data_IF_065704954874
#
_entry.id   IF_065704954874
#
_cell.length_a   1.000
_cell.length_b   1.000
_cell.length_c   1.000
_cell.angle_alpha   90.00
_cell.angle_beta   90.00
_cell.angle_gamma   90.00
#
_symmetry.space_group_name_H-M   'P 1'
#
loop_
_entity.id
_entity.type
_entity.pdbx_description
1 polymer ?
#
# COMPACT_ATOMS: atom_id res chain seq x y z
N UNK A 1 20.58 38.33 -30.40
CA UNK A 1 19.49 37.88 -30.84
C UNK A 1 18.67 37.86 -29.35
N UNK A 2 18.07 38.46 -29.41
CA UNK A 2 16.68 38.39 -28.54
C UNK A 2 15.99 36.89 -28.64
N UNK A 3 15.76 35.94 -27.98
CA UNK A 3 15.61 34.67 -28.10
C UNK A 3 14.28 34.75 -27.98
N UNK A 4 13.27 34.79 -28.77
CA UNK A 4 11.69 35.03 -28.40
C UNK A 4 11.16 34.32 -27.66
N UNK A 5 10.58 34.50 -26.44
CA UNK A 5 9.91 33.79 -25.62
C UNK A 5 9.21 32.71 -25.78
N UNK A 6 8.34 33.35 -26.80
CA UNK A 6 6.97 32.39 -27.59
C UNK A 6 7.62 31.20 -28.46
N UNK A 7 8.68 31.70 -28.94
CA UNK A 7 9.70 29.84 -29.94
C UNK A 7 10.40 28.85 -28.46
N UNK A 8 10.55 29.85 -27.99
CA UNK A 8 11.10 28.68 -27.00
C UNK A 8 10.25 28.00 -26.29
N UNK A 9 9.58 28.62 -25.61
CA UNK A 9 8.12 27.88 -25.25
C UNK A 9 8.02 26.68 -25.80
N UNK A 10 7.09 26.99 -27.30
CA UNK A 10 6.94 25.85 -28.29
C UNK A 10 7.99 24.89 -28.31
N UNK A 11 9.31 25.18 -28.43
CA UNK A 11 10.33 24.29 -28.18
C UNK A 11 10.36 23.16 -27.11
N UNK A 12 10.08 24.02 -25.88
CA UNK A 12 9.91 23.26 -24.91
C UNK A 12 8.73 22.37 -24.68
N UNK A 13 7.70 22.99 -25.16
CA UNK A 13 6.00 22.12 -25.22
C UNK A 13 6.28 20.64 -26.43
N UNK A 14 7.07 21.28 -27.33
CA UNK A 14 7.77 19.95 -28.23
C UNK A 14 8.19 19.30 -27.37
N UNK A 15 9.39 19.24 -26.89
CA UNK A 15 10.38 18.36 -26.31
C UNK A 15 10.36 17.57 -25.06
N UNK A 16 8.47 18.00 -24.73
CA UNK A 16 7.92 17.45 -23.64
C UNK A 16 6.45 16.91 -23.46
N UNK A 17 6.21 16.43 -25.02
CA UNK A 17 5.02 15.65 -25.92
C UNK A 17 4.65 14.90 -25.07
N UNK A 18 5.78 13.70 -24.54
CA UNK A 18 4.83 12.23 -23.80
C UNK A 18 4.41 12.79 -22.23
N UNK A 19 5.30 13.75 -21.45
CA UNK A 19 4.93 13.96 -20.40
C UNK A 19 3.75 14.81 -20.28
N UNK A 20 3.72 15.84 -21.14
CA UNK A 20 2.24 16.72 -21.39
C UNK A 20 0.96 15.92 -21.73
N UNK A 21 1.20 14.76 -22.57
CA UNK A 21 0.12 14.36 -23.41
C UNK A 21 -0.43 13.14 -21.23
N UNK A 22 0.66 12.44 -20.75
CA UNK A 22 0.22 11.78 -19.34
C UNK A 22 -0.48 12.93 -18.38
N UNK A 23 0.02 14.58 -18.66
CA UNK A 23 -0.60 15.19 -17.75
C UNK A 23 -2.22 15.74 -18.20
N UNK A 24 -2.39 15.69 -18.82
CA UNK A 24 -3.67 15.96 -19.97
C UNK A 24 -4.67 14.95 -19.77
N UNK A 25 -4.38 13.36 -19.22
CA UNK A 25 -5.22 12.38 -19.51
C UNK A 25 -5.21 11.97 -17.72
N UNK A 26 -4.19 12.35 -16.88
CA UNK A 26 -4.63 12.29 -15.39
C UNK A 26 -4.61 13.66 -14.36
N UNK A 27 -4.45 14.71 -14.64
CA UNK A 27 -4.27 15.85 -14.22
C UNK A 27 -5.73 16.18 -14.48
N UNK A 28 -6.21 17.40 -13.47
CA UNK A 28 -7.36 18.25 -13.72
C UNK A 28 -7.17 19.07 -14.90
N UNK A 29 -7.93 19.42 -15.85
CA UNK A 29 -7.92 19.58 -17.13
C UNK A 29 -7.14 21.40 -17.02
N UNK A 30 -6.18 21.67 -17.15
CA UNK A 30 -5.75 23.07 -17.38
C UNK A 30 -5.41 23.63 -16.38
N UNK A 31 -4.84 22.43 -15.38
CA UNK A 31 -4.29 22.65 -13.91
C UNK A 31 -2.88 22.80 -13.64
N UNK A 32 -1.58 22.40 -14.94
CA UNK A 32 -0.95 22.16 -14.17
C UNK A 32 0.01 23.51 -14.91
N UNK A 33 1.03 23.77 -13.90
CA UNK A 33 1.80 25.25 -14.19
C UNK A 33 3.23 25.20 -13.96
N UNK A 34 3.80 24.51 -14.89
CA UNK A 34 5.34 24.21 -15.17
C UNK A 34 6.62 25.29 -14.40
N UNK A 35 7.56 24.93 -13.68
CA UNK A 35 8.59 25.41 -12.77
C UNK A 35 9.38 24.91 -13.48
N UNK A 36 10.53 25.87 -13.41
CA UNK A 36 12.04 25.66 -14.05
C UNK A 36 11.95 25.36 -15.46
N UNK A 37 11.33 25.43 -15.96
CA UNK A 37 10.73 25.69 -17.71
C UNK A 37 12.50 25.18 -18.47
N UNK A 38 12.92 26.76 -18.05
CA UNK A 38 13.79 27.23 -18.97
C UNK A 38 15.69 26.33 -17.96
N UNK A 39 15.15 25.28 -17.31
CA UNK A 39 16.40 24.60 -16.73
C UNK A 39 16.73 23.60 -17.48
N UNK A 40 17.81 23.43 -18.73
CA UNK A 40 18.20 22.69 -19.76
C UNK A 40 19.43 22.71 -20.22
N UNK A 41 19.50 21.11 -20.49
CA UNK A 41 21.20 21.64 -20.97
C UNK A 41 21.04 22.07 -22.37
N UNK A 42 22.36 22.29 -23.28
CA UNK A 42 22.79 22.92 -23.99
C UNK A 42 23.51 21.95 -25.40
N UNK A 43 23.07 21.69 -26.82
CA UNK A 43 23.90 20.90 -27.53
C UNK A 43 25.18 21.63 -27.95
N UNK A 44 26.07 21.07 -28.88
CA UNK A 44 27.60 21.97 -29.48
C UNK A 44 27.13 22.72 -29.77
N UNK A 45 26.09 23.23 -30.89
CA UNK A 45 25.63 24.65 -31.10
C UNK A 45 25.19 25.71 -30.23
N UNK A 46 25.14 25.49 -28.52
CA UNK A 46 24.41 26.44 -27.57
C UNK A 46 23.32 26.35 -27.82
N UNK A 47 22.37 25.53 -27.94
CA UNK A 47 21.00 24.82 -28.54
C UNK A 47 20.38 24.52 -27.20
N UNK A 48 19.13 24.81 -26.79
CA UNK A 48 18.79 24.37 -25.84
C UNK A 48 18.24 22.46 -26.36
N UNK A 49 18.60 22.01 -25.33
CA UNK A 49 18.41 20.09 -25.74
C UNK A 49 16.94 19.59 -25.18
N UNK A 50 16.23 20.40 -24.29
CA UNK A 50 15.40 19.87 -23.24
C UNK A 50 16.13 19.09 -21.91
N UNK A 51 15.47 19.21 -20.98
CA UNK A 51 15.57 18.54 -19.91
C UNK A 51 14.96 16.89 -19.65
N UNK A 52 15.59 15.86 -19.03
CA UNK A 52 15.01 14.41 -18.39
C UNK A 52 13.59 14.58 -17.12
N UNK A 53 13.30 15.64 -16.64
CA UNK A 53 12.37 16.12 -16.15
C UNK A 53 11.67 17.47 -16.15
N UNK A 54 10.22 17.06 -16.04
CA UNK A 54 9.42 18.09 -16.19
C UNK A 54 9.24 18.15 -14.63
N UNK A 55 8.85 19.11 -14.25
CA UNK A 55 8.23 19.62 -12.47
C UNK A 55 7.07 21.06 -12.82
N UNK A 56 6.49 20.43 -11.64
CA UNK A 56 5.30 21.99 -11.17
C UNK A 56 4.23 21.67 -10.45
N UNK A 57 3.45 22.56 -10.34
CA UNK A 57 2.27 22.43 -9.72
C UNK A 57 0.78 22.13 -10.12
N UNK A 58 0.11 21.30 -10.18
CA UNK A 58 -1.01 20.82 -10.37
C UNK A 58 -2.40 20.59 -9.66
N UNK A 59 -3.65 20.23 -10.16
CA UNK A 59 -4.85 19.97 -9.16
C UNK A 59 -4.90 18.47 -9.76
N UNK A 60 -5.15 17.30 -8.22
CA UNK A 60 -5.94 16.02 -9.13
C UNK A 60 -7.36 15.82 -8.11
N UNK A 61 -8.40 15.52 -8.88
CA UNK A 61 -9.27 15.52 -7.80
C UNK A 61 -9.75 16.63 -7.35
N UNK A 62 -9.61 18.01 -7.96
CA UNK A 62 -9.34 19.42 -7.11
C UNK A 62 -8.67 19.74 -5.62
N UNK A 63 -8.00 18.98 -5.63
CA UNK A 63 -7.32 19.11 -4.26
C UNK A 63 -5.31 19.17 -5.59
N UNK A 64 -4.63 20.63 -4.91
CA UNK A 64 -3.79 20.84 -5.23
C UNK A 64 -2.27 19.72 -5.08
N UNK A 65 -1.24 19.66 -5.52
CA UNK A 65 -0.30 18.56 -5.70
C UNK A 65 0.81 18.79 -6.15
N UNK A 66 1.99 18.80 -5.85
CA UNK A 66 3.08 18.88 -6.68
C UNK A 66 3.52 17.73 -7.54
N UNK A 67 3.80 18.08 -8.60
CA UNK A 67 3.94 16.95 -9.78
C UNK A 67 5.44 16.96 -10.00
N UNK A 68 6.02 15.87 -10.61
CA UNK A 68 7.44 15.28 -10.91
C UNK A 68 7.51 14.73 -12.00
N UNK A 69 8.09 14.40 -13.38
CA UNK A 69 8.03 13.47 -14.10
C UNK A 69 9.09 13.35 -15.02
N UNK A 70 9.60 12.53 -15.15
CA UNK A 70 10.75 12.11 -15.91
C UNK A 70 10.66 12.22 -17.39
N UNK A 71 11.20 12.60 -18.14
CA UNK A 71 10.65 13.14 -19.73
C UNK A 71 11.43 12.36 -20.76
N UNK A 72 10.62 10.75 -21.08
CA UNK A 72 11.20 9.79 -21.86
C UNK A 72 11.69 10.81 -23.58
N UNK A 73 11.12 11.44 -24.35
CA UNK A 73 11.51 12.28 -25.46
C UNK A 73 12.84 12.78 -25.09
N UNK A 74 13.38 12.94 -24.27
CA UNK A 74 15.01 13.93 -24.15
C UNK A 74 15.55 12.27 -23.48
N UNK A 75 16.78 12.09 -23.92
CA UNK A 75 17.65 10.79 -24.07
C UNK A 75 16.81 9.57 -22.80
N UNK A 76 15.58 9.29 -23.69
CA UNK A 76 14.96 8.06 -22.94
C UNK A 76 14.51 8.31 -21.47
N UNK A 77 14.16 9.34 -21.28
CA UNK A 77 14.32 10.27 -19.74
C UNK A 77 15.41 9.67 -18.61
N UNK A 78 16.78 9.27 -19.24
CA UNK A 78 18.43 9.52 -18.43
C UNK A 78 18.36 10.89 -17.60
N UNK A 79 18.39 11.39 -16.76
CA UNK A 79 18.63 12.14 -15.58
C UNK A 79 19.55 12.06 -15.47
N UNK A 80 19.77 13.74 -15.75
CA UNK A 80 21.36 14.57 -15.84
C UNK A 80 21.01 15.44 -14.25
N UNK A 81 22.47 15.97 -13.71
CA UNK A 81 22.70 16.73 -13.05
C UNK A 81 21.72 17.83 -12.59
N UNK A 82 21.40 18.04 -14.08
CA UNK A 82 19.93 19.83 -13.91
C UNK A 82 18.97 19.30 -13.65
N UNK A 83 18.32 17.83 -14.54
CA UNK A 83 17.40 17.45 -14.20
C UNK A 83 17.14 17.27 -12.97
N UNK A 84 18.13 16.35 -12.22
CA UNK A 84 17.61 16.35 -10.62
C UNK A 84 18.05 17.28 -9.73
N UNK A 85 18.52 18.14 -10.77
CA UNK A 85 18.19 19.90 -9.64
C UNK A 85 16.85 20.19 -9.31
N UNK A 86 16.24 20.38 -11.04
CA UNK A 86 14.69 20.24 -10.83
C UNK A 86 13.73 19.58 -9.74
N UNK A 87 14.39 18.08 -10.00
CA UNK A 87 13.69 17.13 -8.98
C UNK A 87 13.52 17.66 -7.32
N UNK A 88 14.86 17.99 -7.14
CA UNK A 88 15.29 18.35 -5.76
C UNK A 88 14.86 19.57 -5.34
N UNK A 89 14.08 20.83 -6.30
CA UNK A 89 13.24 21.72 -5.88
C UNK A 89 11.63 21.26 -6.07
N UNK A 90 11.74 20.74 -7.09
CA UNK A 90 9.66 20.21 -6.43
C UNK A 90 9.89 19.47 -5.12
N UNK A 91 10.33 18.51 -5.12
CA UNK A 91 10.59 17.79 -3.65
C UNK A 91 10.42 18.64 -2.44
N UNK A 92 11.17 19.98 -2.24
CA UNK A 92 11.59 20.33 -1.40
C UNK A 92 10.11 21.49 -1.08
N UNK A 93 9.74 21.93 -2.31
CA UNK A 93 8.78 22.66 -2.29
C UNK A 93 7.59 21.64 -1.85
N UNK A 94 6.96 20.99 -2.06
CA UNK A 94 6.28 19.81 -1.74
C UNK A 94 5.85 19.59 -0.31
N UNK A 95 7.05 19.62 0.24
CA UNK A 95 7.65 19.61 1.82
C UNK A 95 7.02 20.56 2.45
N UNK A 96 7.33 21.74 2.19
CA UNK A 96 7.79 22.91 2.49
C UNK A 96 5.87 23.51 2.61
N UNK A 97 5.01 23.09 1.51
CA UNK A 97 3.78 23.15 1.03
C UNK A 97 2.89 22.24 2.20
N UNK A 98 3.40 21.48 2.42
CA UNK A 98 2.87 20.16 3.08
C UNK A 98 1.76 19.31 1.54
N UNK A 99 2.41 19.27 0.92
CA UNK A 99 1.70 18.93 -1.09
C UNK A 99 1.75 17.91 -1.01
N UNK A 100 1.25 16.59 -1.52
CA UNK A 100 1.17 15.36 -1.75
C UNK A 100 2.40 15.49 -3.02
N UNK A 101 3.26 15.14 -3.28
CA UNK A 101 3.88 14.44 -4.25
C UNK A 101 3.98 13.53 -5.05
N UNK A 102 3.61 13.80 -6.30
CA UNK A 102 2.74 12.66 -7.30
C UNK A 102 4.33 12.63 -8.68
N UNK A 103 4.51 11.63 -8.73
CA UNK A 103 5.99 11.80 -9.85
C UNK A 103 5.60 10.50 -10.45
N UNK A 104 5.56 10.92 -11.90
CA UNK A 104 5.31 10.06 -13.13
C UNK A 104 6.25 9.28 -13.80
N UNK A 105 7.11 8.57 -13.44
CA UNK A 105 8.74 7.57 -14.21
C UNK A 105 8.56 7.21 -15.53
N UNK A 106 9.60 7.46 -16.17
CA UNK A 106 9.83 6.80 -17.65
C UNK A 106 11.31 6.96 -17.72
N UNK A 107 11.62 6.47 -16.90
CA UNK A 107 13.30 6.29 -17.00
C UNK A 107 14.76 5.24 -17.16
N UNK A 108 15.49 4.91 -18.12
CA UNK A 108 16.66 4.18 -18.61
C UNK A 108 17.59 4.79 -16.99
N UNK A 109 17.43 5.78 -16.18
CA UNK A 109 17.99 5.52 -15.07
C UNK A 109 19.15 7.14 -15.14
N UNK A 110 20.56 6.87 -14.92
CA UNK A 110 21.16 7.91 -14.63
C UNK A 110 21.40 8.65 -16.39
N UNK A 111 22.15 9.86 -16.52
CA UNK A 111 22.95 9.95 -17.77
C UNK A 111 24.66 9.52 -17.70
N UNK A 112 24.97 8.57 -18.34
CA UNK A 112 26.15 8.01 -17.94
C UNK A 112 27.18 8.92 -18.55
N UNK A 113 26.98 9.33 -19.45
CA UNK A 113 28.46 10.12 -19.80
C UNK A 113 28.42 11.32 -18.77
N UNK A 114 27.52 11.82 -18.15
CA UNK A 114 28.24 12.97 -17.26
C UNK A 114 28.48 12.74 -15.70
N UNK A 115 28.88 10.94 -15.35
CA UNK A 115 29.65 10.15 -14.71
C UNK A 115 29.54 11.09 -12.94
N UNK A 116 29.72 11.30 -12.24
CA UNK A 116 30.10 11.42 -10.96
C UNK A 116 28.87 12.64 -10.81
N UNK A 117 28.28 13.50 -11.46
CA UNK A 117 27.70 15.18 -11.44
C UNK A 117 26.52 13.76 -11.92
N UNK A 118 25.82 13.18 -12.62
CA UNK A 118 24.35 12.64 -12.39
C UNK A 118 24.69 11.67 -11.06
N UNK A 119 25.35 10.75 -10.77
CA UNK A 119 25.17 10.75 -9.62
C UNK A 119 25.09 11.32 -8.26
N UNK A 120 25.35 12.34 -8.19
CA UNK A 120 25.61 13.54 -7.18
C UNK A 120 23.89 13.86 -7.40
N UNK A 121 23.89 13.76 -8.44
CA UNK A 121 21.82 13.99 -9.35
C UNK A 121 20.86 13.08 -7.80
N UNK A 122 21.41 12.08 -8.76
CA UNK A 122 20.86 10.96 -7.91
C UNK A 122 20.37 10.84 -6.25
N UNK A 123 21.68 10.98 -5.83
CA UNK A 123 21.87 10.94 -4.25
C UNK A 123 20.59 12.57 -3.68
N UNK A 124 20.83 13.75 -4.22
CA UNK A 124 19.55 14.60 -4.45
C UNK A 124 18.27 13.92 -4.15
N UNK A 125 17.65 13.44 -5.19
CA UNK A 125 16.14 12.83 -5.32
C UNK A 125 15.78 11.85 -4.43
N UNK A 126 16.79 10.55 -4.31
CA UNK A 126 16.40 9.73 -2.92
C UNK A 126 16.57 10.19 -1.99
N UNK A 127 17.70 11.48 -1.31
CA UNK A 127 17.21 11.91 -0.07
C UNK A 127 15.92 12.95 0.01
N UNK A 128 15.75 13.52 -0.96
CA UNK A 128 14.68 14.53 -1.25
C UNK A 128 13.42 13.41 -0.51
N UNK A 129 13.01 12.33 -1.53
CA UNK A 129 12.35 11.37 -1.09
C UNK A 129 12.20 10.57 0.30
N UNK A 130 13.58 10.48 0.99
CA UNK A 130 13.19 9.94 2.29
C UNK A 130 12.92 11.26 3.40
N UNK A 131 13.17 12.35 2.84
CA UNK A 131 12.91 13.58 3.74
C UNK A 131 10.96 13.45 3.80
N UNK A 132 10.34 13.51 2.41
CA UNK A 132 9.19 13.53 1.95
C UNK A 132 8.40 12.29 2.72
N UNK A 133 8.84 11.00 2.46
CA UNK A 133 8.55 9.84 2.82
C UNK A 133 7.96 10.37 4.82
N UNK A 134 6.35 9.94 4.91
CA UNK A 134 6.25 10.10 5.95
C UNK A 134 5.91 11.60 6.47
N UNK A 135 6.12 12.41 5.68
CA UNK A 135 5.69 13.91 5.86
C UNK A 135 4.50 14.48 4.83
N UNK A 136 4.81 14.02 3.76
CA UNK A 136 3.32 14.49 3.30
C UNK A 136 3.25 12.94 2.30
N UNK A 137 2.09 13.06 1.46
CA UNK A 137 1.68 11.78 0.97
C UNK A 137 2.72 11.87 -0.54
N UNK A 138 3.45 10.16 -0.63
CA UNK A 138 4.27 10.26 -1.72
C UNK A 138 3.81 9.42 -2.85
N UNK A 139 2.49 9.45 -4.16
CA UNK A 139 2.64 8.88 -5.03
C UNK A 139 3.58 8.37 -6.48
N UNK A 140 4.49 7.65 -6.81
CA UNK A 140 5.23 6.94 -7.38
C UNK A 140 4.06 6.24 -8.93
N UNK A 141 4.74 6.99 -10.03
CA UNK A 141 3.65 5.43 -10.93
C UNK A 141 4.96 5.57 -11.93
N UNK A 142 5.00 4.47 -12.82
CA UNK A 142 5.71 4.31 -13.60
C UNK A 142 4.69 4.00 -15.00
N UNK A 143 4.97 4.84 -15.74
CA UNK A 143 4.60 4.43 -16.81
C UNK A 143 4.81 3.20 -18.08
N UNK A 144 6.24 3.45 -17.66
CA UNK A 144 7.31 2.87 -19.39
C UNK A 144 8.42 2.14 -18.71
N UNK A 145 9.36 2.37 -18.19
CA UNK A 145 10.66 2.37 -17.73
C UNK A 145 10.94 3.16 -16.27
N UNK A 146 11.47 2.14 -15.17
CA UNK A 146 12.05 2.50 -14.13
C UNK A 146 13.44 1.59 -13.33
N UNK A 147 14.57 2.05 -14.44
CA UNK A 147 15.68 1.42 -14.08
C UNK A 147 16.91 2.22 -13.01
N UNK A 148 17.58 1.50 -12.32
CA UNK A 148 18.63 2.09 -11.68
C UNK A 148 18.16 2.60 -10.18
N UNK A 149 18.83 3.50 -9.66
CA UNK A 149 18.04 3.66 -8.57
C UNK A 149 16.58 3.98 -8.16
N UNK A 150 16.68 5.10 -9.05
CA UNK A 150 14.69 5.39 -8.75
C UNK A 150 13.72 3.99 -8.39
N UNK A 151 13.89 2.61 -8.87
CA UNK A 151 13.15 1.32 -8.28
C UNK A 151 13.16 1.66 -6.69
N UNK A 152 14.05 2.20 -5.92
CA UNK A 152 14.12 2.55 -4.24
C UNK A 152 13.05 3.38 -3.97
N UNK A 153 12.07 4.26 -4.85
CA UNK A 153 11.59 5.21 -4.46
C UNK A 153 10.54 4.35 -4.06
N UNK A 154 10.27 2.60 -4.58
CA UNK A 154 9.25 2.01 -4.29
C UNK A 154 8.82 1.92 -2.75
N UNK A 155 10.23 2.04 -1.84
CA UNK A 155 10.14 1.81 0.01
C UNK A 155 10.25 3.11 0.35
N UNK A 156 9.97 4.49 -0.21
CA UNK A 156 9.72 5.64 -0.38
C UNK A 156 8.85 6.27 -0.99
N UNK A 157 7.74 5.71 -1.35
CA UNK A 157 6.37 6.19 -1.82
C UNK A 157 5.26 5.32 -0.95
N UNK A 158 4.25 6.17 -0.67
CA UNK A 158 3.16 5.40 0.04
C UNK A 158 2.52 4.54 -1.22
N UNK A 159 2.24 4.80 -2.37
CA UNK A 159 1.88 4.13 -3.55
C UNK A 159 2.86 4.11 -4.40
N UNK A 160 3.07 3.05 -5.00
CA UNK A 160 4.14 2.76 -6.06
C UNK A 160 3.37 1.59 -6.98
N UNK A 161 2.79 3.10 -7.82
CA UNK A 161 2.00 2.16 -9.02
C UNK A 161 2.62 2.23 -10.31
N UNK A 162 2.04 1.10 -11.24
CA UNK A 162 2.79 0.90 -12.15
C UNK A 162 2.01 0.21 -13.30
N UNK A 163 2.03 0.94 -14.53
CA UNK A 163 1.42 0.40 -15.85
C UNK A 163 1.87 -1.07 -15.82
N UNK A 164 0.65 -2.30 -16.51
CA UNK A 164 0.79 -3.41 -16.14
C UNK A 164 2.06 -3.76 -17.39
N UNK A 165 2.28 -2.95 -18.49
CA UNK A 165 3.45 -3.17 -19.34
C UNK A 165 5.28 -2.43 -18.91
N UNK A 166 4.89 -2.00 -17.47
CA UNK A 166 6.33 -0.82 -17.66
C UNK A 166 6.92 -2.03 -17.09
N UNK A 167 8.33 -1.45 -16.69
CA UNK A 167 9.25 -2.58 -16.40
C UNK A 167 10.37 -1.97 -15.52
N UNK A 168 10.63 -2.71 -14.66
CA UNK A 168 10.90 -2.03 -13.16
C UNK A 168 12.64 -3.31 -12.79
N UNK A 169 13.32 -2.53 -12.80
CA UNK A 169 14.90 -3.15 -12.51
C UNK A 169 15.60 -1.99 -11.70
N UNK A 170 16.50 -2.68 -10.35
CA UNK A 170 17.61 -2.30 -9.98
C UNK A 170 18.74 -1.97 -10.85
N UNK A 171 18.84 -3.12 -12.01
CA UNK A 171 19.96 -3.31 -12.96
C UNK A 171 19.35 -3.16 -14.25
N UNK A 172 20.34 -2.98 -15.61
CA UNK A 172 19.79 -2.78 -16.37
C UNK A 172 19.68 -4.09 -17.55
N UNK A 173 18.32 -4.36 -17.68
CA UNK A 173 18.47 -5.84 -18.36
C UNK A 173 19.36 -6.07 -19.75
N UNK A 174 19.90 -5.01 -20.02
CA UNK A 174 21.30 -4.92 -20.79
C UNK A 174 22.59 -5.94 -20.01
N UNK A 175 22.44 -5.60 -18.89
CA UNK A 175 23.67 -5.67 -17.93
C UNK A 175 22.96 -7.66 -17.04
N UNK A 176 21.48 -7.57 -16.80
CA UNK A 176 21.18 -9.04 -16.36
C UNK A 176 21.23 -9.79 -17.07
N UNK A 177 21.03 -9.73 -18.58
CA UNK A 177 21.40 -10.62 -19.55
C UNK A 177 22.43 -11.27 -19.60
N UNK A 178 23.68 -11.03 -18.96
CA UNK A 178 24.87 -11.59 -18.62
C UNK A 178 24.70 -12.36 -17.68
N UNK A 179 23.54 -12.69 -16.65
CA UNK A 179 23.69 -13.09 -15.42
C UNK A 179 22.11 -14.29 -15.41
N UNK A 180 21.73 -14.30 -16.33
CA UNK A 180 20.38 -14.74 -16.45
C UNK A 180 18.91 -13.82 -16.86
N UNK A 181 17.95 -14.93 -17.15
CA UNK A 181 16.83 -13.79 -17.63
C UNK A 181 15.62 -14.04 -16.75
N UNK A 182 15.76 -12.54 -15.94
CA UNK A 182 14.61 -12.27 -14.99
C UNK A 182 13.42 -11.34 -15.94
N UNK A 183 12.44 -11.72 -15.29
CA UNK A 183 11.24 -10.58 -15.73
C UNK A 183 11.26 -9.12 -15.28
N UNK A 184 11.56 -8.42 -15.57
CA UNK A 184 11.38 -7.08 -15.15
C UNK A 184 10.00 -6.14 -14.97
N UNK A 185 9.29 -6.99 -16.07
CA UNK A 185 7.70 -7.19 -16.26
C UNK A 185 6.66 -6.42 -14.43
N UNK A 186 6.84 -5.14 -14.57
CA UNK A 186 5.70 -4.72 -13.41
C UNK A 186 4.61 -5.57 -12.76
N UNK A 187 3.72 -6.54 -13.32
CA UNK A 187 2.73 -7.53 -12.90
C UNK A 187 3.62 -8.35 -12.85
N UNK A 188 4.84 -9.01 -12.93
CA UNK A 188 5.30 -10.26 -12.35
C UNK A 188 6.12 -10.08 -10.84
N UNK A 189 6.80 -8.44 -11.17
CA UNK A 189 7.59 -8.22 -9.88
C UNK A 189 5.97 -7.65 -9.00
N UNK A 190 4.96 -7.23 -9.71
CA UNK A 190 4.10 -7.30 -8.36
C UNK A 190 3.57 -8.54 -7.33
N UNK A 191 3.71 -9.45 -7.85
CA UNK A 191 3.77 -10.90 -7.65
C UNK A 191 4.83 -11.34 -6.53
N UNK A 192 6.01 -11.08 -7.32
CA UNK A 192 6.92 -11.98 -7.02
C UNK A 192 7.86 -11.24 -5.50
N UNK A 193 8.10 -9.87 -5.88
CA UNK A 193 8.76 -8.89 -4.93
C UNK A 193 8.31 -8.35 -3.97
N UNK A 194 6.74 -7.85 -4.39
CA UNK A 194 6.08 -7.35 -3.72
C UNK A 194 6.08 -5.67 -2.76
N UNK A 195 6.72 -4.64 -4.00
CA UNK A 195 7.09 -3.92 -3.75
C UNK A 195 5.96 -2.68 -4.95
N UNK A 196 5.54 -3.19 -5.61
CA UNK A 196 4.60 -2.62 -6.63
C UNK A 196 3.03 -2.50 -5.65
N UNK A 197 2.49 -1.64 -5.69
CA UNK A 197 1.23 -1.35 -4.57
C UNK A 197 -0.01 -1.69 -5.79
N UNK A 198 0.16 -0.93 -7.23
CA UNK A 198 -0.96 -1.30 -7.73
C UNK A 198 -0.33 -1.85 -9.17
N UNK A 199 -1.23 -2.35 -9.91
CA UNK A 199 -1.06 -2.29 -11.43
C UNK A 199 -2.15 -1.30 -12.00
N UNK A 200 -2.11 -0.89 -12.91
CA UNK A 200 -3.10 -0.07 -13.65
C UNK A 200 -2.62 -0.75 -15.54
N UNK A 201 -3.96 -0.38 -16.37
CA UNK A 201 -3.55 -1.12 -17.58
C UNK A 201 -3.20 0.45 -18.94
N UNK A 202 -4.04 1.17 -18.16
CA UNK A 202 -4.27 2.87 -18.92
C UNK A 202 -4.99 3.67 -18.09
N UNK A 203 -4.37 4.76 -18.81
CA UNK A 203 -4.08 6.56 -17.96
C UNK A 203 -5.62 6.64 -17.08
N UNK A 204 -6.80 5.83 -17.77
CA UNK A 204 -7.97 6.30 -17.41
C UNK A 204 -8.08 5.32 -15.86
N UNK A 205 -7.78 4.44 -15.56
CA UNK A 205 -7.72 3.24 -14.52
C UNK A 205 -6.51 3.93 -13.56
N UNK A 206 -5.38 4.84 -14.21
CA UNK A 206 -4.32 5.55 -13.77
C UNK A 206 -4.63 6.77 -12.58
N UNK A 207 -5.81 7.06 -13.49
CA UNK A 207 -6.31 8.39 -13.13
C UNK A 207 -7.38 8.28 -11.89
N UNK A 208 -8.27 7.25 -11.59
CA UNK A 208 -9.33 6.27 -10.91
C UNK A 208 -8.38 6.14 -9.35
N UNK A 209 -6.97 5.60 -9.91
CA UNK A 209 -6.47 4.94 -8.77
C UNK A 209 -5.98 6.31 -7.64
N UNK A 210 -5.27 7.16 -8.73
CA UNK A 210 -4.76 8.07 -7.82
C UNK A 210 -5.60 9.63 -7.68
N UNK A 211 -6.69 9.78 -8.10
CA UNK A 211 -8.04 10.31 -7.28
C UNK A 211 -8.21 9.97 -6.64
N UNK A 212 -8.37 8.69 -6.25
CA UNK A 212 -8.67 8.45 -4.84
C UNK A 212 -7.28 7.64 -3.95
N UNK A 213 -6.42 7.58 -4.06
CA UNK A 213 -5.39 8.10 -3.25
C UNK A 213 -5.22 9.45 -2.80
N UNK A 214 -4.99 10.70 -3.56
CA UNK A 214 -5.25 11.81 -3.09
C UNK A 214 -6.19 12.19 -2.35
N UNK A 215 -7.71 11.35 -2.60
CA UNK A 215 -8.69 11.98 -1.63
C UNK A 215 -8.53 11.42 -0.68
N UNK A 216 -7.70 10.15 0.11
CA UNK A 216 -7.89 9.46 1.13
C UNK A 216 -6.58 9.89 1.67
N UNK A 217 -5.60 10.52 1.24
CA UNK A 217 -4.18 10.33 1.58
C UNK A 217 -3.81 12.05 2.87
N UNK A 218 -5.13 13.32 1.86
CA UNK A 218 -4.95 13.98 2.20
C UNK A 218 -5.87 14.90 3.43
N UNK A 219 -5.83 13.81 4.80
CA UNK A 219 -6.57 14.07 6.15
C UNK A 219 -7.79 15.11 6.66
N UNK A 220 -8.41 14.70 5.13
CA UNK A 220 -10.17 15.34 5.10
C UNK A 220 -10.89 14.06 5.08
N UNK A 221 -12.15 14.78 5.65
CA UNK A 221 -13.02 14.02 5.82
C UNK A 221 -13.63 13.88 4.17
N UNK A 222 -13.73 12.67 4.04
CA UNK A 222 -14.26 12.57 2.48
C UNK A 222 -15.73 12.87 2.46
N UNK A 223 -16.51 13.00 1.43
CA UNK A 223 -17.66 13.69 1.08
C UNK A 223 -18.24 12.12 0.93
N UNK A 224 -18.97 12.03 2.20
CA UNK A 224 -19.39 10.67 2.06
C UNK A 224 -21.21 10.88 2.30
N UNK A 225 -22.10 9.84 1.44
CA UNK A 225 -23.26 9.73 1.04
C UNK A 225 -23.79 8.45 1.40
N UNK A 226 -22.94 7.93 2.54
CA UNK A 226 -23.22 6.55 2.12
C UNK A 226 -24.20 6.54 3.65
N UNK A 227 -25.07 5.99 3.81
CA UNK A 227 -25.69 5.86 5.43
C UNK A 227 -25.25 5.28 6.31
N UNK A 228 -24.16 6.37 7.34
CA UNK A 228 -23.52 5.71 8.53
C UNK A 228 -24.58 4.10 9.58
N UNK A 229 -25.69 4.15 9.06
CA UNK A 229 -26.46 2.96 10.20
C UNK A 229 -26.97 2.41 8.47
N UNK A 230 -26.25 1.65 7.55
CA UNK A 230 -26.66 1.46 6.35
C UNK A 230 -26.03 -0.14 6.94
N UNK A 231 -27.01 -1.52 6.98
CA UNK A 231 -27.63 -2.90 7.55
C UNK A 231 -26.34 -3.38 6.23
N UNK A 232 -25.22 -4.20 6.55
CA UNK A 232 -24.67 -5.28 5.82
C UNK A 232 -25.40 -6.24 5.37
N UNK A 233 -26.58 -6.09 4.72
CA UNK A 233 -27.12 -7.60 4.31
C UNK A 233 -26.47 -8.68 3.23
N UNK A 234 -25.20 -8.41 2.76
CA UNK A 234 -24.47 -9.25 2.01
C UNK A 234 -23.27 -10.10 2.98
N UNK A 235 -23.37 -9.15 4.44
CA UNK A 235 -22.63 -10.41 5.30
C UNK A 235 -23.02 -11.37 5.96
N UNK A 236 -22.13 -12.27 5.75
CA UNK A 236 -22.56 -13.60 6.94
C UNK A 236 -21.33 -14.53 7.47
N UNK A 237 -21.97 -15.24 7.79
CA UNK A 237 -20.29 -15.95 8.67
C UNK A 237 -19.46 -16.77 7.81
N UNK A 238 -19.87 -16.87 7.22
CA UNK A 238 -18.82 -17.28 5.83
C UNK A 238 -17.85 -16.28 5.23
N UNK A 239 -18.35 -15.13 5.17
CA UNK A 239 -17.48 -13.85 4.33
C UNK A 239 -16.33 -14.10 4.63
N UNK A 240 -15.69 -13.45 3.74
CA UNK A 240 -14.35 -13.30 3.79
C UNK A 240 -13.65 -11.55 3.77
N UNK A 241 -12.52 -11.15 4.50
CA UNK A 241 -12.06 -10.05 4.66
C UNK A 241 -12.08 -9.10 3.47
N UNK A 242 -12.23 -9.31 2.13
CA UNK A 242 -12.86 -8.68 1.02
C UNK A 242 -14.00 -8.35 1.09
N UNK A 243 -15.23 -9.33 1.54
CA UNK A 243 -16.27 -8.54 1.54
C UNK A 243 -16.77 -8.18 2.61
N UNK A 244 -15.91 -7.63 3.42
CA UNK A 244 -16.71 -6.56 4.45
C UNK A 244 -15.62 -5.84 4.01
N UNK A 245 -14.83 -5.39 3.46
CA UNK A 245 -14.43 -4.26 3.06
C UNK A 245 -14.91 -3.57 1.96
N UNK A 246 -15.90 -4.72 1.52
CA UNK A 246 -16.89 -3.94 0.75
C UNK A 246 -18.18 -3.35 0.79
N UNK A 247 -18.34 -3.75 1.68
CA UNK A 247 -19.80 -3.93 2.55
C UNK A 247 -19.88 -3.24 3.67
N UNK A 248 -18.93 -3.12 4.29
CA UNK A 248 -18.84 -2.07 5.84
C UNK A 248 -18.20 -1.13 5.73
N UNK A 249 -17.34 -0.69 4.50
CA UNK A 249 -16.78 0.61 4.47
C UNK A 249 -17.76 1.58 3.47
N UNK A 250 -17.31 2.65 3.30
CA UNK A 250 -17.94 3.58 2.03
C UNK A 250 -17.84 3.10 0.94
N UNK A 251 -19.14 3.19 0.72
CA UNK A 251 -19.30 2.66 -0.75
C UNK A 251 -18.30 3.58 -2.23
N UNK A 252 -17.80 2.31 -2.70
CA UNK A 252 -16.55 2.52 -3.71
C UNK A 252 -15.11 3.92 -3.17
N UNK A 253 -15.36 3.59 -2.02
CA UNK A 253 -14.07 4.34 -0.90
C UNK A 253 -13.15 3.47 -0.99
N UNK A 254 -13.04 2.10 -0.98
CA UNK A 254 -11.40 1.33 -0.76
C UNK A 254 -10.53 1.16 -2.63
N UNK A 255 -9.79 1.65 -2.22
CA UNK A 255 -8.56 0.97 -2.67
C UNK A 255 -7.91 0.16 -2.41
N UNK A 256 -7.68 -1.41 -2.94
CA UNK A 256 -6.43 -2.90 -2.18
C UNK A 256 -4.87 -1.82 -2.66
N UNK A 257 -4.31 -2.34 -1.56
CA UNK A 257 -2.74 -2.19 -1.91
C UNK A 257 -1.74 -3.30 -2.09
N UNK A 258 -0.89 -3.22 -2.98
CA UNK A 258 -0.34 -4.90 -3.23
C UNK A 258 -1.22 -6.30 -3.20
N UNK A 259 -2.19 -6.26 -4.03
CA UNK A 259 -3.21 -7.53 -4.13
C UNK A 259 -2.52 -8.26 -4.62
N UNK A 260 -1.45 -8.44 -5.52
CA UNK A 260 -1.16 -9.65 -6.17
C UNK A 260 0.19 -10.00 -5.01
N UNK A 261 0.03 -9.94 -4.32
CA UNK A 261 1.20 -10.16 -3.37
C UNK A 261 0.68 -10.37 -2.05
N UNK A 262 1.22 -11.69 -1.56
CA UNK A 262 0.35 -12.27 -0.36
C UNK A 262 -0.50 -12.39 -0.29
N UNK A 263 -1.78 -13.00 -0.98
CA UNK A 263 -3.41 -13.03 -1.14
C UNK A 263 -3.87 -13.04 0.51
N UNK A 264 -3.20 -13.86 1.21
CA UNK A 264 -4.18 -13.96 2.80
C UNK A 264 -4.38 -12.54 3.15
N UNK A 265 -2.82 -11.79 3.11
CA UNK A 265 -3.44 -10.45 3.73
C UNK A 265 -3.50 -9.62 2.46
N UNK A 266 -4.63 -8.77 3.62
CA UNK A 266 -5.66 -7.65 2.50
C UNK A 266 -4.70 -6.99 3.40
N UNK A 267 -4.89 -5.40 2.18
CA UNK A 267 -4.04 -3.79 3.08
C UNK A 267 -4.70 -2.95 2.06
N UNK A 268 -5.45 -2.19 2.53
CA UNK A 268 -6.02 -1.08 1.53
C UNK A 268 -6.43 -0.07 2.51
N UNK A 269 -6.61 0.97 1.85
CA UNK A 269 -7.42 2.96 1.78
C UNK A 269 -8.68 2.37 1.88
N UNK A 270 -9.41 3.05 2.99
CA UNK A 270 -10.79 3.40 2.27
C UNK A 270 -11.34 4.13 3.22
N UNK A 271 -12.94 4.78 3.57
CA UNK A 271 -13.64 5.95 4.11
C UNK A 271 -14.12 4.67 4.66
N UNK A 272 -14.58 5.49 6.32
CA UNK A 272 -16.03 4.85 6.89
C UNK A 272 -16.76 6.26 7.77
N UNK A 273 -18.03 6.23 7.34
CA UNK A 273 -18.42 7.47 7.89
C UNK A 273 -17.00 8.86 7.37
N UNK A 274 -17.07 8.87 6.11
CA UNK A 274 -16.01 10.16 5.52
C UNK A 274 -14.77 9.82 5.99
N UNK A 275 -14.54 9.08 7.27
CA UNK A 275 -13.17 9.49 8.00
C UNK A 275 -12.42 8.34 6.98
N UNK A 276 -11.00 8.88 6.49
CA UNK A 276 -9.48 7.85 6.02
C UNK A 276 -9.66 7.15 7.14
N UNK A 277 -9.53 6.02 6.39
CA UNK A 277 -9.17 4.52 7.65
C UNK A 277 -8.22 3.88 6.58
N UNK A 278 -7.29 2.97 7.48
CA UNK A 278 -6.31 2.06 7.10
C UNK A 278 -7.50 0.62 7.26
N UNK A 279 -7.37 -0.32 6.20
CA UNK A 279 -7.71 -1.71 6.73
C UNK A 279 -6.72 -2.79 6.44
N UNK A 280 -7.01 -3.51 7.37
CA UNK A 280 -5.90 -4.63 7.50
C UNK A 280 -6.68 -5.86 7.83
N UNK A 281 -6.75 -6.83 6.93
CA UNK A 281 -7.00 -8.00 6.89
C UNK A 281 -6.63 -9.45 6.66
N UNK A 282 -6.54 -10.15 7.55
CA UNK A 282 -5.91 -11.94 7.20
C UNK A 282 -7.19 -12.71 7.06
N UNK A 283 -6.93 -13.83 6.05
CA UNK A 283 -8.19 -14.59 5.83
C UNK A 283 -7.02 -16.27 5.29
N UNK A 284 -7.27 -16.84 6.89
CA UNK A 284 -6.46 -18.02 6.66
C UNK A 284 -4.87 -18.15 7.10
N UNK A 285 -4.31 -18.90 7.01
CA UNK A 285 -2.45 -18.69 7.56
C UNK A 285 -1.23 -17.16 6.67
N UNK A 286 -1.48 -16.53 8.17
CA UNK A 286 -0.32 -15.80 7.59
C UNK A 286 1.28 -16.13 7.23
N UNK A 287 1.55 -15.77 6.74
CA UNK A 287 3.26 -15.88 5.76
C UNK A 287 3.94 -14.82 6.22
N UNK A 288 5.34 -15.19 5.84
CA UNK A 288 6.10 -14.36 6.42
C UNK A 288 6.30 -13.15 5.39
N UNK A 289 5.51 -13.08 4.27
CA UNK A 289 5.82 -12.34 3.12
C UNK A 289 4.39 -11.45 3.60
N UNK A 290 2.90 -11.59 3.92
CA UNK A 290 1.89 -11.27 4.63
C UNK A 290 2.27 -10.13 5.35
N UNK A 291 3.25 -10.66 6.69
CA UNK A 291 3.77 -10.19 7.73
C UNK A 291 4.64 -9.12 7.49
N UNK A 292 5.52 -9.04 6.39
CA UNK A 292 6.06 -7.55 5.67
C UNK A 292 5.06 -7.14 5.35
N UNK A 293 4.17 -7.29 4.85
CA UNK A 293 3.07 -6.32 3.59
C UNK A 293 2.48 -5.36 4.75
N UNK A 294 1.68 -6.08 5.66
CA UNK A 294 1.36 -5.48 6.89
C UNK A 294 2.03 -4.50 7.12
N UNK A 295 3.31 -5.25 7.93
CA UNK A 295 3.87 -4.03 8.11
C UNK A 295 4.28 -2.72 7.72
N UNK A 296 4.64 -2.82 6.22
CA UNK A 296 4.90 -2.00 5.92
C UNK A 296 3.50 -0.87 5.70
N UNK A 297 2.31 -1.54 5.52
CA UNK A 297 0.67 -0.49 4.93
C UNK A 297 0.71 -0.05 6.67
N UNK A 298 1.18 -0.40 7.65
CA UNK A 298 0.49 0.09 9.47
C UNK A 298 2.10 0.87 9.20
N UNK A 299 2.95 1.04 8.91
CA UNK A 299 3.62 1.52 9.69
C UNK A 299 3.88 3.13 8.57
N UNK A 300 2.77 2.69 7.00
CA UNK A 300 2.50 4.40 6.27
C UNK A 300 1.40 4.92 7.03
N UNK A 301 0.29 4.06 6.97
CA UNK A 301 -0.64 4.25 8.06
C UNK A 301 -0.37 5.42 9.26
N UNK A 302 0.69 4.45 10.22
CA UNK A 302 0.79 5.12 11.63
C UNK A 302 1.39 7.04 10.86
N UNK A 303 2.18 7.29 10.25
CA UNK A 303 2.70 8.02 9.83
C UNK A 303 2.22 9.30 9.43
N UNK A 304 0.88 9.29 8.45
CA UNK A 304 -0.61 9.53 8.12
C UNK A 304 -1.25 10.10 9.41
N UNK A 305 -1.55 9.92 10.39
CA UNK A 305 -2.06 9.90 11.54
C UNK A 305 -3.52 8.97 11.53
N UNK A 306 -3.48 8.01 10.19
CA UNK A 306 -4.72 7.30 9.61
C UNK A 306 -4.96 6.25 10.68
N UNK A 307 -6.20 6.48 11.26
CA UNK A 307 -7.05 4.77 12.11
C UNK A 307 -6.98 3.17 10.96
N UNK A 308 -6.42 2.53 12.12
CA UNK A 308 -6.89 1.45 11.59
C UNK A 308 -7.71 0.41 12.23
N UNK A 309 -8.16 -0.23 10.76
CA UNK A 309 -9.16 -1.45 11.31
C UNK A 309 -8.60 -2.69 11.05
N UNK A 310 -8.70 -3.85 11.82
CA UNK A 310 -7.99 -4.89 11.12
C UNK A 310 -9.45 -5.81 11.41
N UNK A 311 -9.53 -6.85 10.52
CA UNK A 311 -9.97 -7.55 10.07
C UNK A 311 -9.40 -8.91 10.19
N UNK A 312 -9.91 -9.84 11.04
CA UNK A 312 -9.08 -11.16 11.60
C UNK A 312 -10.08 -12.71 11.24
N UNK A 313 -9.77 -13.29 10.17
CA UNK A 313 -9.76 -15.23 9.63
C UNK A 313 -8.97 -15.34 9.51
N UNK A 314 -8.05 -15.65 10.99
CA UNK A 314 -6.48 -15.95 10.65
C UNK A 314 -6.85 -17.28 11.48
N UNK A 315 -5.97 -18.79 11.33
CA UNK A 315 -5.55 -19.88 12.00
C UNK A 315 -4.45 -19.84 12.62
N UNK A 316 -3.98 -18.99 12.38
CA UNK A 316 -2.48 -18.59 13.18
C UNK A 316 -1.46 -18.67 11.84
N UNK A 317 0.01 -18.51 11.94
CA UNK A 317 0.90 -17.96 11.42
C UNK A 317 1.00 -19.69 10.66
N UNK A 318 2.25 -19.40 9.38
CA UNK A 318 2.41 -20.52 8.53
C UNK A 318 3.19 -21.67 9.29
N UNK A 319 2.89 -22.62 9.72
CA UNK A 319 4.67 -23.48 10.07
C UNK A 319 4.93 -24.30 9.05
N UNK A 320 5.93 -24.06 8.20
CA UNK A 320 6.79 -24.97 7.07
C UNK A 320 8.33 -24.39 7.29
N UNK A 321 9.26 -25.22 7.20
CA UNK A 321 10.56 -25.61 7.07
C UNK A 321 10.81 -24.33 6.34
N UNK A 322 10.44 -24.24 5.41
CA UNK A 322 11.24 -22.40 4.27
C UNK A 322 10.80 -21.65 4.40
N UNK A 323 9.10 -21.75 5.17
CA UNK A 323 8.99 -19.84 6.32
C UNK A 323 9.63 -19.88 7.40
N UNK A 324 10.16 -21.14 8.20
CA UNK A 324 11.25 -20.94 9.26
C UNK A 324 12.18 -20.81 9.19
N UNK A 325 13.04 -21.13 7.71
CA UNK A 325 14.83 -21.22 7.74
C UNK A 325 15.19 -19.43 6.65
N UNK A 326 13.91 -19.15 6.47
CA UNK A 326 13.43 -17.70 5.76
C UNK A 326 13.69 -16.52 7.07
N UNK A 327 12.58 -15.53 6.84
CA UNK A 327 12.14 -14.25 7.38
C UNK A 327 11.22 -14.16 8.20
N UNK A 328 10.76 -15.74 8.63
CA UNK A 328 9.23 -15.49 9.10
C UNK A 328 9.17 -15.13 10.34
N UNK A 329 10.52 -15.28 11.28
CA UNK A 329 10.56 -15.03 12.88
C UNK A 329 10.55 -12.92 12.82
N UNK A 330 11.52 -12.90 11.83
CA UNK A 330 11.90 -11.27 12.06
C UNK A 330 10.63 -10.43 11.24
N UNK A 331 10.24 -10.77 10.25
CA UNK A 331 9.17 -10.61 9.74
C UNK A 331 7.91 -9.94 10.72
N UNK A 332 7.60 -11.16 11.37
CA UNK A 332 6.72 -10.99 12.65
C UNK A 332 6.93 -10.58 13.67
N UNK A 333 8.21 -10.06 14.03
CA UNK A 333 8.64 -9.45 15.26
C UNK A 333 8.32 -7.92 14.21
N UNK A 334 8.91 -7.61 13.24
CA UNK A 334 8.11 -6.47 12.75
C UNK A 334 6.91 -6.06 12.68
N UNK A 335 6.19 -7.09 12.35
CA UNK A 335 4.53 -6.49 12.70
C UNK A 335 4.29 -6.47 14.12
N UNK A 336 4.87 -7.18 15.12
CA UNK A 336 4.46 -6.94 16.58
C UNK A 336 5.05 -5.66 16.99
N UNK A 337 6.41 -5.55 16.17
CA UNK A 337 6.73 -3.61 16.81
C UNK A 337 5.64 -2.65 16.05
N UNK A 338 5.63 -2.70 14.90
CA UNK A 338 4.78 -1.90 13.91
C UNK A 338 3.40 -1.85 14.74
N UNK A 339 2.52 -2.47 15.12
CA UNK A 339 1.32 -2.45 15.93
C UNK A 339 1.13 -1.59 16.74
N UNK A 340 2.55 -2.08 17.81
CA UNK A 340 2.90 -1.19 19.06
C UNK A 340 3.51 -0.10 19.04
N UNK A 341 3.69 0.77 17.89
CA UNK A 341 4.42 1.38 18.39
C UNK A 341 4.03 2.87 17.02
N UNK A 342 2.35 2.47 16.75
CA UNK A 342 1.63 3.46 16.12
C UNK A 342 0.99 3.85 16.82
N UNK A 343 1.27 5.47 16.52
CA UNK A 343 0.26 6.11 17.93
C UNK A 343 -1.50 6.23 17.26
N UNK A 344 -2.08 5.32 16.64
CA UNK A 344 -3.41 5.85 15.86
C UNK A 344 -4.34 4.70 16.72
N UNK A 345 -5.60 5.40 16.90
CA UNK A 345 -6.71 4.31 16.47
C UNK A 345 -6.77 3.10 16.26
N UNK A 346 -7.12 2.38 16.79
CA UNK A 346 -6.97 0.63 16.50
C UNK A 346 -7.94 -0.17 16.78
N UNK A 347 -9.08 -0.63 15.54
CA UNK A 347 -10.15 -1.40 15.75
C UNK A 347 -9.85 -2.77 15.41
N UNK A 348 -10.15 -4.00 15.75
CA UNK A 348 -9.72 -5.17 15.56
C UNK A 348 -11.48 -5.66 15.54
N UNK A 349 -11.53 -6.63 14.67
CA UNK A 349 -12.78 -7.52 14.39
C UNK A 349 -12.38 -9.14 13.98
N UNK A 350 -12.77 -9.65 14.81
CA UNK A 350 -12.73 -11.22 14.52
C UNK A 350 -14.04 -11.83 13.85
N UNK A 351 -14.24 -12.18 12.90
CA UNK A 351 -14.63 -12.66 11.74
C UNK A 351 -15.35 -13.97 11.68
N UNK A 352 -13.58 -15.08 11.92
CA UNK A 352 -13.81 -16.44 11.90
C UNK A 352 -12.94 -16.55 13.19
N UNK A 353 -12.19 -17.23 12.46
CA UNK A 353 -10.99 -17.70 13.36
C UNK A 353 -9.79 -17.23 13.98
N UNK A 354 -9.39 -16.53 15.24
CA UNK A 354 -8.33 -16.02 15.37
C UNK A 354 -7.58 -16.80 16.49
N UNK A 355 -6.71 -17.52 15.98
CA UNK A 355 -5.89 -18.81 16.51
C UNK A 355 -4.11 -18.33 16.54
N UNK A 356 -3.86 -18.92 18.11
CA UNK A 356 -2.44 -18.33 18.69
C UNK A 356 -1.75 -17.13 17.83
N UNK A 357 -0.87 -17.18 17.76
CA UNK A 357 -0.48 -16.04 17.49
C UNK A 357 -0.97 -14.68 16.76
N UNK A 358 -1.91 -15.43 15.68
CA UNK A 358 -2.44 -14.27 14.84
C UNK A 358 -3.16 -13.72 15.80
N UNK A 359 -4.12 -14.07 17.08
CA UNK A 359 -5.04 -13.59 17.87
C UNK A 359 -3.89 -12.45 18.56
N UNK A 360 -2.79 -12.82 19.06
CA UNK A 360 -2.04 -11.86 19.68
C UNK A 360 -1.56 -10.63 19.46
N UNK A 361 -1.23 -10.66 18.04
CA UNK A 361 -0.54 -9.62 17.02
C UNK A 361 -1.61 -8.70 16.61
N UNK A 362 -3.41 -9.50 15.94
CA UNK A 362 -3.66 -8.21 15.27
C UNK A 362 -5.19 -8.54 16.12
N UNK A 363 -5.36 -9.12 16.71
CA UNK A 363 -6.64 -8.86 17.36
C UNK A 363 -6.79 -8.65 19.12
N UNK A 364 -5.70 -8.97 19.60
CA UNK A 364 -5.90 -8.59 20.97
C UNK A 364 -6.28 -7.39 21.70
N UNK A 365 -6.97 -6.96 22.68
CA UNK A 365 -6.90 -6.20 24.06
C UNK A 365 -5.03 -5.23 24.04
N UNK A 366 -4.19 -6.08 23.66
CA UNK A 366 -3.00 -5.26 24.48
C UNK A 366 -2.22 -4.66 23.63
N UNK A 367 -2.95 -4.70 22.04
CA UNK A 367 -2.92 -3.76 20.99
C UNK A 367 -3.65 -3.17 19.83
N UNK A 368 -5.07 -3.48 20.72
CA UNK A 368 -6.21 -2.57 19.84
C UNK A 368 -6.84 -1.57 21.19
N UNK A 369 -7.53 -0.86 20.52
CA UNK A 369 -8.07 0.04 21.53
C UNK A 369 -9.65 -0.33 21.61
N UNK A 370 -10.37 -1.30 20.25
CA UNK A 370 -11.41 -1.68 20.66
C UNK A 370 -11.49 -3.31 19.55
N UNK A 371 -12.48 -4.55 20.26
CA UNK A 371 -12.04 -5.11 20.09
C UNK A 371 -13.57 -6.23 19.90
N UNK A 372 -13.51 -6.00 18.73
CA UNK A 372 -15.32 -7.01 18.38
C UNK A 372 -15.12 -8.44 17.50
N UNK A 373 -15.59 -9.23 17.47
CA UNK A 373 -16.37 -10.43 17.22
C UNK A 373 -17.25 -10.82 16.42
N UNK A 374 -17.60 -11.42 15.48
CA UNK A 374 -19.24 -11.90 15.15
C UNK A 374 -19.22 -13.09 15.85
N UNK A 375 -20.56 -13.10 16.18
CA UNK A 375 -21.29 -14.22 16.89
C UNK A 375 -20.57 -15.77 17.11
N UNK A 376 -20.19 -16.15 15.65
CA UNK A 376 -19.84 -17.43 15.72
C UNK A 376 -18.03 -17.61 15.23
N UNK A 377 -17.48 -16.55 15.75
CA UNK A 377 -16.36 -16.38 15.74
C UNK A 377 -15.45 -17.71 16.74
N UNK A 378 -13.98 -17.90 16.43
CA UNK A 378 -13.31 -18.46 17.70
C UNK A 378 -12.34 -17.90 18.12
N UNK A 379 -11.62 -17.69 19.12
CA UNK A 379 -10.56 -17.34 19.88
C UNK A 379 -9.75 -18.42 20.84
N UNK A 380 -8.62 -18.84 20.08
CA UNK A 380 -8.36 -19.83 20.99
C UNK A 380 -6.28 -19.58 20.87
N UNK A 381 -5.89 -20.65 22.05
CA UNK A 381 -4.53 -20.97 21.19
C UNK A 381 -3.57 -21.48 20.26
N UNK A 382 -5.31 -23.19 20.61
CA UNK A 382 -4.85 -24.00 18.80
C UNK A 382 -5.66 -23.85 18.27
N UNK A 383 -6.25 -24.43 16.92
CA UNK A 383 -6.94 -24.76 16.52
C UNK A 383 -7.84 -26.27 17.21
N UNK A 384 -8.85 -26.44 16.94
CA UNK A 384 -9.58 -27.67 17.83
C UNK A 384 -9.15 -29.34 17.42
N UNK A 385 -8.81 -29.31 16.44
CA UNK A 385 -8.15 -30.59 15.99
C UNK A 385 -6.85 -30.83 16.58
N UNK A 386 -5.85 -29.85 16.68
CA UNK A 386 -4.53 -29.42 17.18
C UNK A 386 -4.97 -29.61 19.38
N UNK A 387 -5.62 -28.75 19.85
CA UNK A 387 -6.08 -28.97 20.91
C UNK A 387 -6.44 -30.50 21.51
N UNK A 388 -7.06 -31.08 20.92
CA UNK A 388 -7.72 -32.64 21.09
C UNK A 388 -6.78 -33.34 20.75
N UNK A 389 -5.76 -33.43 19.72
CA UNK A 389 -4.45 -34.54 19.88
C UNK A 389 -3.59 -34.05 21.36
N UNK A 390 -3.53 -32.79 21.42
CA UNK A 390 -2.58 -32.32 22.74
C UNK A 390 -2.94 -32.59 23.80
N UNK A 391 -4.50 -32.55 24.35
CA UNK A 391 -5.15 -32.53 25.47
C UNK A 391 -5.07 -34.19 25.61
N UNK A 392 -5.87 -34.88 24.98
CA UNK A 392 -6.61 -35.78 24.94
C UNK A 392 -6.35 -37.26 24.08
N UNK A 393 -4.91 -36.86 23.48
CA UNK A 393 -4.18 -37.73 22.44
C UNK A 393 -3.98 -39.31 22.58
N UNK A 394 -3.91 -39.58 24.17
CA UNK A 394 -4.02 -41.18 24.80
C UNK A 394 -5.42 -41.40 24.08
N UNK A 395 -6.26 -40.59 24.70
CA UNK A 395 -7.63 -41.36 24.94
C UNK A 395 -8.15 -41.65 23.06
N UNK A 396 -8.10 -40.34 22.04
CA UNK A 396 -8.30 -40.68 21.03
C UNK A 396 -7.59 -41.67 19.90
N UNK A 397 -6.02 -41.90 20.23
CA UNK A 397 -5.27 -43.05 20.10
C UNK A 397 -6.09 -44.44 20.62
N UNK A 398 -6.67 -44.52 21.69
CA UNK A 398 -7.56 -45.65 22.40
C UNK A 398 -8.92 -45.88 21.45
N UNK A 399 -9.64 -44.73 21.10
CA UNK A 399 -10.27 -44.74 20.26
C UNK A 399 -10.53 -45.97 19.38
N UNK A 400 -11.85 -46.94 19.58
CA UNK A 400 -12.80 -47.86 18.15
C UNK A 400 -12.75 -46.82 16.95
N UNK A 401 -13.05 -45.80 16.97
CA UNK A 401 -12.88 -44.19 15.75
C UNK A 401 -12.05 -43.18 16.14
N UNK A 402 -11.22 -43.47 15.45
CA UNK A 402 -9.85 -42.56 16.13
C UNK A 402 -10.31 -40.81 15.39
N UNK A 403 -11.00 -40.47 14.33
CA UNK A 403 -11.44 -39.61 13.60
C UNK A 403 -12.72 -38.88 14.24
N UNK A 404 -13.83 -39.78 14.68
CA UNK A 404 -14.82 -39.57 15.93
C UNK A 404 -14.53 -38.86 16.90
N UNK A 405 -13.78 -39.55 17.73
CA UNK A 405 -13.19 -39.63 18.94
C UNK A 405 -12.67 -37.89 18.94
N UNK A 406 -11.96 -37.88 17.62
CA UNK A 406 -10.97 -36.63 17.62
C UNK A 406 -11.52 -35.40 17.29
N UNK A 407 -12.50 -35.33 16.39
CA UNK A 407 -13.54 -34.66 16.15
C UNK A 407 -14.61 -34.13 17.34
N UNK A 408 -14.80 -35.30 18.13
CA UNK A 408 -15.92 -34.91 19.52
C UNK A 408 -15.02 -33.80 20.05
N UNK A 409 -14.13 -34.14 20.62
CA UNK A 409 -12.89 -33.80 21.67
C UNK A 409 -12.77 -32.34 21.20
N UNK A 410 -12.37 -32.37 19.55
CA UNK A 410 -12.27 -31.03 18.66
C UNK A 410 -13.54 -29.61 18.85
N UNK A 411 -14.61 -30.17 19.22
CA UNK A 411 -15.94 -29.84 19.36
C UNK A 411 -16.45 -29.19 20.30
N UNK A 412 -15.71 -30.00 21.39
CA UNK A 412 -15.61 -29.39 22.49
C UNK A 412 -15.19 -28.16 23.24
N UNK A 413 -13.60 -28.45 22.73
CA UNK A 413 -12.54 -27.36 22.97
C UNK A 413 -12.99 -25.93 22.21
N UNK A 414 -13.78 -26.34 21.26
CA UNK A 414 -14.36 -25.15 19.94
C UNK A 414 -15.15 -24.39 20.60
N UNK A 415 -16.27 -25.11 21.25
CA UNK A 415 -17.38 -24.54 21.86
C UNK A 415 -16.86 -23.57 23.34
N UNK A 416 -15.89 -24.09 24.09
CA UNK A 416 -15.54 -23.49 25.18
C UNK A 416 -14.18 -22.31 24.70
N UNK A 417 -14.23 -21.84 23.55
CA UNK A 417 -13.28 -21.31 23.07
C UNK A 417 -14.16 -20.47 22.02
N UNK A 418 -15.40 -20.08 22.45
CA UNK A 418 -16.43 -19.35 21.90
C UNK A 418 -16.14 -17.62 21.32
N UNK A 419 -16.03 -16.80 20.32
CA UNK A 419 -16.73 -15.11 21.00
C UNK A 419 -16.88 -15.16 22.40
N UNK A 420 -18.08 -15.75 22.15
CA UNK A 420 -19.49 -14.67 23.97
C UNK A 420 -18.38 -15.60 24.87
N UNK A 421 -17.12 -16.92 24.86
CA UNK A 421 -17.01 -17.23 26.27
C UNK A 421 -15.60 -16.07 26.00
N UNK A 422 -15.12 -16.17 25.45
CA UNK A 422 -14.32 -14.48 25.25
C UNK A 422 -14.68 -13.79 26.07
N UNK A 423 -15.86 -13.18 25.25
CA UNK A 423 -16.61 -11.31 25.54
C UNK A 423 -16.77 -11.82 27.23
N UNK A 424 -16.93 -12.90 28.12
CA UNK A 424 -17.14 -12.79 28.97
C UNK A 424 -16.15 -12.92 29.83
N UNK A 425 -15.00 -13.74 29.36
CA UNK A 425 -13.97 -13.40 29.99
C UNK A 425 -12.96 -11.41 30.17
N UNK A 426 -13.63 -10.81 29.19
CA UNK A 426 -13.27 -9.46 29.19
C UNK A 426 -12.48 -9.08 28.31
N UNK A 427 -12.38 -10.18 27.29
CA UNK A 427 -11.34 -10.20 26.42
C UNK A 427 -11.67 -9.57 24.69
N UNK A 428 -13.34 -9.33 24.94
CA UNK A 428 -13.84 -8.99 23.37
C UNK A 428 -14.93 -6.98 24.06
N UNK A 429 -14.48 -6.69 23.58
CA UNK A 429 -15.82 -4.90 23.94
C UNK A 429 -17.01 -5.82 23.75
N UNK A 430 -17.25 -6.67 22.79
CA UNK A 430 -18.83 -6.88 22.04
C UNK A 430 -18.56 -7.91 21.04
N UNK A 431 -20.07 -8.98 21.06
CA UNK A 431 -20.05 -9.83 20.35
C UNK A 431 -21.23 -9.04 19.25
N UNK A 432 -21.43 -9.22 17.35
CA UNK A 432 -21.89 -8.29 17.07
C UNK A 432 -22.24 -9.88 16.07
N UNK A 433 -23.78 -9.50 15.44
CA UNK A 433 -23.79 -9.74 14.11
C UNK A 433 -23.35 -9.54 12.84
N UNK A 434 -23.22 -10.34 12.04
CA UNK A 434 -22.10 -9.78 10.36
C UNK A 434 -22.96 -8.34 10.62
N UNK A 435 -24.06 -8.76 9.97
CA UNK A 435 -24.68 -7.67 9.20
C UNK A 435 -24.94 -6.40 9.84
N UNK A 436 -24.58 -5.89 10.92
CA UNK A 436 -24.53 -4.71 11.84
C UNK A 436 -22.57 -4.30 11.98
N UNK A 437 -21.68 -4.99 11.34
CA UNK A 437 -20.96 -4.84 11.08
C UNK A 437 -19.99 -3.11 10.84
N UNK A 438 -20.87 -2.17 9.70
CA UNK A 438 -20.65 -1.04 9.54
C UNK A 438 -20.83 0.15 11.18
N UNK A 439 -22.26 -0.54 11.65
CA UNK A 439 -22.91 0.63 12.84
C UNK A 439 -21.68 0.00 14.13
N UNK A 440 -21.17 -0.68 14.28
CA UNK A 440 -20.48 -0.83 15.23
C UNK A 440 -18.74 -0.46 15.13
N UNK A 441 -18.19 -0.35 13.82
CA UNK A 441 -16.72 -0.09 13.15
C UNK A 441 -17.17 1.42 13.32
N UNK A 442 -17.99 2.09 12.81
CA UNK A 442 -18.20 3.66 13.20
C UNK A 442 -18.31 3.78 14.69
N UNK A 443 -19.33 3.56 15.42
CA UNK A 443 -19.55 3.71 16.40
C UNK A 443 -17.62 3.66 17.08
N UNK A 444 -17.46 2.67 16.92
CA UNK A 444 -15.61 2.32 17.71
C UNK A 444 -15.19 3.60 17.16
N UNK A 445 -15.15 4.10 15.88
CA UNK A 445 -14.07 4.96 15.79
C UNK A 445 -14.84 6.83 16.01
N UNK A 446 -15.61 6.46 16.33
CA UNK A 446 -15.95 7.39 16.71
C UNK A 446 -16.02 8.20 18.06
N UNK A 447 -15.92 6.99 19.07
CA UNK A 447 -15.56 6.65 20.75
C UNK A 447 -14.53 7.16 21.36
N UNK A 448 -13.25 7.68 20.19
CA UNK A 448 -12.17 8.20 21.15
C UNK A 448 -12.04 9.92 20.46
#
# INVERSE_FOLDING_TARGET
MSLDLNSMLKSYESATKSVRATFAAVLDADSFVELDAFITGENELGEPTGEGVVSGFASIGSKDVAVLATNPDVFDGGISALGAKKAERIISRAIESGLPLVSFIDTTGARVLEGIDALAGFDKILAGYARAYGQIPVITVVKGKCFGMLTYLSGMSDAFICYEKAEVATTSPLILSTSGSISCLASDIAKNAGFVTNIVKDDAECKKVIDRLVSLLNDEMADNTDDANRVCKGLSASSDVRSVLNEAFDKNSSIEMKASSAIEALTAFASLDGVPVAVVGVDGKLTAKGASKITDFITTAGSMGMPIVTLVNSTGIVADANQESCCLVRNVSDLIYAYNNVSVQRIALVMGKAVGAAYSILASRSINDFCLAWNGAYIAPFDGASAARLTEGEEIAKAKDVEAAEKKFASIYEADNSALSAARKGYLDNVILPNHTRQYLIASLRAI
#
